data_IF_768123495720
#
_entry.id   IF_768123495720
#
_cell.length_a   1.000
_cell.length_b   1.000
_cell.length_c   1.000
_cell.angle_alpha   90.00
_cell.angle_beta   90.00
_cell.angle_gamma   90.00
#
_symmetry.space_group_name_H-M   'P 1'
#
loop_
_entity.id
_entity.type
_entity.pdbx_description
1 polymer ?
#
# COMPACT_ATOMS: atom_id res chain seq x y z
N UNK A 1 -8.82 -17.51 -0.69
CA UNK A 1 -7.69 -16.62 -1.12
C UNK A 1 -6.32 -17.04 -0.90
N UNK A 2 -5.52 -17.14 -1.67
CA UNK A 2 -4.12 -17.35 -1.24
C UNK A 2 -3.33 -16.45 -0.35
N UNK A 3 -2.30 -16.43 0.36
CA UNK A 3 -2.09 -15.49 1.65
C UNK A 3 -1.26 -14.76 0.34
N UNK A 4 -0.68 -14.91 -0.46
CA UNK A 4 0.31 -14.21 -1.56
C UNK A 4 -0.43 -13.13 -2.50
N UNK A 5 -1.53 -13.54 -2.68
CA UNK A 5 -2.98 -12.47 -3.13
C UNK A 5 -3.50 -11.58 -2.02
N UNK A 6 -3.82 -11.91 -1.11
CA UNK A 6 -3.80 -11.19 -0.01
C UNK A 6 -2.85 -9.95 0.06
N UNK A 7 -1.63 -10.32 0.47
CA UNK A 7 -0.60 -9.37 0.61
C UNK A 7 0.04 -8.51 -0.79
N UNK A 8 -0.44 -8.96 -1.93
CA UNK A 8 -0.16 -8.51 -2.69
C UNK A 8 -1.23 -7.33 -2.97
N UNK A 9 -2.97 -7.54 -2.21
CA UNK A 9 -3.77 -6.53 -2.24
C UNK A 9 -3.58 -5.85 -1.35
N UNK A 10 -2.83 -6.08 -0.20
CA UNK A 10 -2.40 -4.85 0.97
C UNK A 10 -1.53 -4.02 0.48
N UNK A 11 -0.36 -4.35 -0.73
CA UNK A 11 0.29 -3.70 -0.73
C UNK A 11 -0.34 -2.58 -1.99
N UNK A 12 -1.32 -3.43 -2.97
CA UNK A 12 -2.22 -2.14 -3.74
C UNK A 12 -2.54 -1.41 -3.21
N UNK A 13 -3.51 -1.84 -1.80
CA UNK A 13 -4.32 -0.93 -0.97
C UNK A 13 -4.03 0.55 -0.47
N UNK A 14 -2.35 0.45 0.23
CA UNK A 14 -1.38 0.83 0.84
C UNK A 14 -1.00 2.06 0.03
N UNK A 15 -0.48 1.40 -1.12
CA UNK A 15 -0.01 2.01 -2.10
C UNK A 15 -1.18 3.42 -2.81
N UNK A 16 -2.30 2.61 -3.23
CA UNK A 16 -3.31 3.71 -3.66
C UNK A 16 -3.74 4.49 -2.66
N UNK A 17 -3.54 4.27 -1.13
CA UNK A 17 -4.14 5.26 -0.07
C UNK A 17 -2.84 6.60 -0.03
N UNK A 18 -1.79 6.06 -0.16
CA UNK A 18 -0.43 7.10 -0.29
C UNK A 18 -0.95 7.75 -1.20
N UNK A 19 -1.14 7.80 -2.47
CA UNK A 19 -0.88 8.46 -3.69
C UNK A 19 -2.34 9.50 -3.37
N UNK A 20 -3.74 8.75 -2.87
CA UNK A 20 -5.16 9.37 -2.62
C UNK A 20 -4.93 10.44 -1.85
N UNK A 21 -3.84 10.24 -0.68
CA UNK A 21 -3.68 11.22 0.43
C UNK A 21 -2.85 12.45 -0.14
N UNK A 22 -1.88 12.21 -0.94
CA UNK A 22 -1.48 13.30 -1.67
C UNK A 22 -1.99 14.02 -2.33
N UNK A 23 -2.91 13.34 -3.48
CA UNK A 23 -3.95 13.95 -3.67
C UNK A 23 -4.89 15.10 -3.46
N UNK A 24 -5.41 14.98 -2.47
CA UNK A 24 -6.34 15.44 -1.73
C UNK A 24 -5.79 16.42 -1.31
N UNK A 25 -4.36 16.56 -0.57
CA UNK A 25 -3.56 17.55 0.32
C UNK A 25 -3.02 18.43 -0.79
N UNK A 26 -2.59 18.50 -2.24
CA UNK A 26 -2.05 18.44 -3.10
C UNK A 26 -2.33 18.90 -4.02
N UNK A 27 -3.26 18.35 -4.81
CA UNK A 27 -3.91 17.59 -5.94
C UNK A 27 -2.94 17.09 -6.89
N UNK A 28 -2.33 18.14 -8.25
CA UNK A 28 -1.41 17.31 -9.35
C UNK A 28 -0.56 17.95 -9.05
N UNK A 29 -0.01 18.94 -8.02
CA UNK A 29 1.11 19.48 -7.80
C UNK A 29 2.18 19.09 -7.40
N UNK A 30 3.86 18.76 -7.86
CA UNK A 30 4.73 17.71 -7.23
C UNK A 30 5.14 18.72 -5.74
N UNK A 31 5.16 18.45 -4.48
CA UNK A 31 5.94 19.07 -3.67
C UNK A 31 6.88 18.42 -3.02
N UNK A 32 8.20 18.72 -3.31
CA UNK A 32 9.89 18.43 -2.90
C UNK A 32 9.27 17.48 -1.16
N UNK A 33 8.92 18.10 -0.42
CA UNK A 33 8.58 17.88 0.89
C UNK A 33 7.85 16.40 1.22
N UNK A 34 6.22 16.84 0.24
CA UNK A 34 5.40 15.50 0.57
C UNK A 34 5.76 14.71 -0.49
N UNK A 35 6.22 14.75 -1.91
CA UNK A 35 6.63 14.01 -3.01
C UNK A 35 6.86 12.89 -2.56
N UNK A 36 7.27 12.32 -1.48
CA UNK A 36 7.63 11.06 -1.45
C UNK A 36 6.40 10.00 -0.82
N UNK A 37 5.48 10.60 -0.41
CA UNK A 37 3.97 10.09 -0.57
C UNK A 37 3.70 8.87 -1.82
N UNK A 38 4.03 10.30 -2.93
CA UNK A 38 3.53 9.56 -4.66
C UNK A 38 4.67 8.54 -4.45
N UNK A 39 5.91 8.78 -4.65
CA UNK A 39 6.98 7.71 -4.75
C UNK A 39 6.43 6.20 -3.67
N UNK A 40 6.81 6.44 -2.53
CA UNK A 40 6.38 5.41 -1.80
C UNK A 40 4.93 4.73 -2.23
N UNK A 41 3.97 5.32 -2.51
CA UNK A 41 2.12 4.74 -3.27
C UNK A 41 2.28 4.06 -4.26
N UNK A 42 3.97 4.65 -5.38
CA UNK A 42 3.53 4.29 -6.92
C UNK A 42 4.28 2.63 -6.45
N UNK A 43 5.85 3.02 -5.68
CA UNK A 43 6.44 1.89 -5.13
C UNK A 43 5.48 0.60 -5.05
N UNK A 44 4.85 0.72 -3.72
CA UNK A 44 3.56 -0.56 -3.23
C UNK A 44 2.82 -0.38 -4.59
N UNK A 45 2.44 -0.17 -5.34
CA UNK A 45 1.19 -0.05 -6.58
C UNK A 45 2.02 -1.15 -7.61
N UNK A 46 3.12 -0.41 -8.24
CA UNK A 46 4.41 -1.29 -8.73
C UNK A 46 4.57 -2.83 -8.66
N UNK A 47 4.89 -2.72 -6.76
CA UNK A 47 5.58 -4.13 -6.39
C UNK A 47 4.25 -5.23 -6.47
N UNK A 48 3.39 -4.37 -6.10
CA UNK A 48 1.61 -5.06 -5.83
C UNK A 48 1.44 -5.81 -7.26
N UNK A 49 1.66 -5.64 -8.66
CA UNK A 49 1.53 -5.44 -9.94
C UNK A 49 2.02 -6.19 -9.88
N UNK A 50 3.68 -5.95 -9.84
CA UNK A 50 4.67 -7.00 -10.59
C UNK A 50 5.01 -8.37 -10.14
N UNK A 51 4.47 -8.98 -8.57
CA UNK A 51 3.90 -9.82 -7.82
C UNK A 51 2.53 -10.71 -8.54
N UNK A 52 1.87 -9.91 -8.86
CA UNK A 52 0.27 -10.58 -9.47
C UNK A 52 0.67 -10.97 -10.69
N UNK A 53 1.80 -10.54 -11.55
CA UNK A 53 2.12 -11.42 -12.93
C UNK A 53 2.85 -12.70 -13.04
N UNK A 54 3.67 -12.98 -11.82
CA UNK A 54 4.34 -14.11 -10.93
C UNK A 54 3.38 -15.51 -10.63
N UNK A 55 3.67 -16.55 -11.31
CA UNK A 55 3.02 -17.45 -10.46
C UNK A 55 2.92 -17.59 -9.26
N UNK A 56 2.04 -18.31 -8.82
CA UNK A 56 1.79 -18.94 -7.27
C UNK A 56 2.63 -19.71 -6.93
N UNK A 57 3.97 -18.62 -6.27
CA UNK A 57 4.91 -20.12 -5.89
C UNK A 57 4.46 -20.42 -4.64
N UNK A 58 4.85 -22.04 -4.87
CA UNK A 58 4.53 -22.64 -3.77
C UNK A 58 5.28 -22.55 -2.04
N UNK A 59 5.29 -21.15 -1.92
CA UNK A 59 5.76 -20.64 -0.61
C UNK A 59 5.49 -21.34 0.41
N UNK A 60 5.85 -21.94 1.17
CA UNK A 60 5.56 -22.27 2.82
C UNK A 60 4.06 -21.65 3.57
N UNK A 61 2.67 -21.74 3.51
CA UNK A 61 2.30 -20.94 4.21
C UNK A 61 3.16 -19.70 5.49
N UNK A 62 4.02 -20.19 6.08
CA UNK A 62 4.69 -19.64 7.43
C UNK A 62 5.74 -18.68 7.10
N UNK A 63 5.94 -17.92 5.76
CA UNK A 63 6.84 -17.05 5.79
C UNK A 63 6.43 -15.92 5.13
N UNK A 64 4.48 -15.93 4.80
CA UNK A 64 3.77 -14.54 4.80
C UNK A 64 3.11 -14.26 5.78
N UNK A 65 2.70 -15.27 6.84
CA UNK A 65 2.09 -14.75 8.21
C UNK A 65 2.67 -13.60 8.68
N UNK A 66 3.60 -13.50 9.47
CA UNK A 66 4.43 -11.88 10.00
C UNK A 66 4.11 -11.41 8.71
N UNK A 67 4.34 -10.83 7.62
CA UNK A 67 4.57 -10.26 6.71
C UNK A 67 3.10 -9.39 6.50
N UNK A 68 2.21 -10.02 5.94
CA UNK A 68 0.92 -9.54 5.99
C UNK A 68 0.32 -8.81 7.19
N UNK A 69 0.38 -9.25 8.48
CA UNK A 69 0.16 -8.54 9.48
C UNK A 69 0.74 -7.20 9.91
N UNK A 70 1.99 -7.24 9.58
CA UNK A 70 2.28 -6.04 9.69
C UNK A 70 2.06 -4.97 8.43
N UNK A 71 1.77 -5.54 7.22
CA UNK A 71 0.79 -4.39 5.86
C UNK A 71 -0.25 -4.23 6.42
N UNK A 72 -1.54 -5.33 7.14
CA UNK A 72 -2.57 -4.70 7.32
C UNK A 72 -2.75 -3.92 8.45
N UNK A 73 -1.88 -3.83 9.55
CA UNK A 73 -1.33 -2.73 10.66
C UNK A 73 -1.13 -1.51 9.87
N UNK A 74 0.01 -1.83 8.88
CA UNK A 74 0.22 -0.62 8.23
C UNK A 74 -0.92 0.22 7.29
N UNK A 75 -1.82 -0.81 6.58
CA UNK A 75 -2.69 -0.17 6.04
C UNK A 75 -3.54 0.58 6.80
N UNK A 76 -3.97 -0.20 8.43
CA UNK A 76 -5.06 0.31 9.22
C UNK A 76 -4.49 1.68 9.36
N UNK A 77 -3.40 2.12 10.07
CA UNK A 77 -2.02 3.14 10.62
C UNK A 77 -3.05 4.30 9.52
N UNK A 78 -2.47 3.62 7.88
CA UNK A 78 -2.53 5.27 6.66
C UNK A 78 -3.75 5.18 6.63
N UNK A 79 -4.49 4.12 6.95
CA UNK A 79 -6.12 4.58 6.50
C UNK A 79 -6.53 5.75 7.62
N UNK A 80 -6.80 5.56 8.72
CA UNK A 80 -6.50 6.39 10.19
C UNK A 80 -5.69 7.69 10.12
N UNK A 81 -5.04 7.54 9.31
CA UNK A 81 -4.51 9.05 9.15
C UNK A 81 -5.14 10.09 7.77
N UNK A 82 -5.54 9.21 7.53
CA UNK A 82 -6.50 9.46 5.99
C UNK A 82 -7.81 9.69 6.61
N UNK A 83 -8.58 8.94 7.39
CA UNK A 83 -10.11 9.50 8.16
C UNK A 83 -9.96 10.96 8.63
N UNK A 84 -8.20 10.94 9.94
CA UNK A 84 -8.39 11.94 10.48
C UNK A 84 -7.88 13.14 9.40
N UNK A 85 -7.38 13.37 8.51
CA UNK A 85 -7.43 14.75 7.81
C UNK A 85 -8.83 14.70 6.53
N UNK A 86 -10.14 14.29 6.70
CA UNK A 86 -10.90 14.23 6.17
C UNK A 86 -11.88 14.57 7.38
N UNK A 87 -11.35 14.49 8.69
CA UNK A 87 -12.57 15.11 9.57
C UNK A 87 -12.22 16.43 10.17
N UNK A 88 -10.74 16.88 9.78
CA UNK A 88 -9.93 18.07 10.60
C UNK A 88 -10.08 18.93 9.69
#
# INVERSE_FOLDING_TARGET
>A
MHPKRLADLLFLYAGALHIGHYTVAHGVQVVPGSAWQLVSGSTFCALAAYRWTLPPDETKPSAYGPLVYVLVALCALTTLLTAGLIVA
#
